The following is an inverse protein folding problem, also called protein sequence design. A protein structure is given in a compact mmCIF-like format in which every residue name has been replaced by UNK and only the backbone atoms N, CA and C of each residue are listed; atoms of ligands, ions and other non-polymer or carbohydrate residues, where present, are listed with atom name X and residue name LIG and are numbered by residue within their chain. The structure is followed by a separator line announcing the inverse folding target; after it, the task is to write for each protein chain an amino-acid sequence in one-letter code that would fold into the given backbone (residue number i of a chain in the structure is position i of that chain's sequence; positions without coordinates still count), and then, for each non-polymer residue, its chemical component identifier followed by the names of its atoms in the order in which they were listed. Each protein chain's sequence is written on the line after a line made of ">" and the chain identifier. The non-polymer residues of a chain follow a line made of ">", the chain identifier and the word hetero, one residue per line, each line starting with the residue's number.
data_IF_893527252869
#
_entry.id   IF_893527252869
#
_cell.length_a   1.000
_cell.length_b   1.000
_cell.length_c   1.000
_cell.angle_alpha   90.00
_cell.angle_beta   90.00
_cell.angle_gamma   90.00
#
_symmetry.space_group_name_H-M   'P 1'
#
loop_
_entity.id
_entity.type
_entity.pdbx_description
1 polymer ?
#
# COMPACT_ATOMS: atom_id res chain seq x y z
N UNK A 1 -11.77 5.50 -0.37
CA UNK A 1 -10.95 5.14 -1.74
C UNK A 1 -9.94 5.82 -1.43
N UNK A 2 -9.48 6.82 -2.66
CA UNK A 2 -8.35 7.88 -2.57
C UNK A 2 -8.89 9.06 -2.76
N UNK A 3 -10.25 9.68 -2.68
CA UNK A 3 -11.06 10.98 -3.06
C UNK A 3 -11.38 11.59 -1.58
N UNK A 4 -11.05 10.94 -0.55
CA UNK A 4 -11.07 11.04 0.82
C UNK A 4 -9.92 11.97 1.46
N UNK A 5 -8.56 11.81 0.61
CA UNK A 5 -7.60 12.77 1.05
C UNK A 5 -7.75 14.57 0.68
N UNK A 6 -8.73 14.12 -0.50
CA UNK A 6 -9.08 16.09 -0.70
C UNK A 6 -9.47 16.29 0.02
N UNK A 7 -10.36 15.72 1.24
CA UNK A 7 -10.68 16.75 2.47
C UNK A 7 -9.84 17.01 3.65
N UNK A 8 -8.58 16.70 3.45
CA UNK A 8 -8.04 17.57 4.48
C UNK A 8 -6.72 18.31 3.62
N UNK A 9 -6.43 19.45 3.74
CA UNK A 9 -5.43 20.64 3.59
C UNK A 9 -3.88 20.65 4.28
N UNK A 10 -4.29 19.33 5.04
CA UNK A 10 -2.85 18.95 5.40
C UNK A 10 -1.78 18.09 5.37
N UNK A 11 -2.92 16.86 4.06
CA UNK A 11 -1.61 16.06 3.93
C UNK A 11 -0.57 16.50 3.29
N UNK A 12 0.55 16.64 3.27
CA UNK A 12 2.05 17.02 2.42
C UNK A 12 2.28 15.92 1.17
N UNK A 13 2.14 14.88 1.70
CA UNK A 13 2.68 13.33 1.02
C UNK A 13 1.97 12.17 1.59
N UNK A 14 1.99 11.21 0.51
CA UNK A 14 1.67 10.24 0.57
C UNK A 14 2.72 9.12 -0.06
N UNK A 15 2.97 8.20 0.36
CA UNK A 15 4.07 6.95 0.28
C UNK A 15 3.28 5.64 0.22
N UNK A 16 3.50 5.39 -1.44
CA UNK A 16 2.82 4.27 -1.54
C UNK A 16 3.87 2.86 -0.83
N UNK A 17 3.38 1.89 -0.10
CA UNK A 17 4.16 1.15 0.01
C UNK A 17 3.53 -0.80 0.02
N UNK A 18 4.07 -1.14 -1.48
CA UNK A 18 4.30 -2.43 -1.62
C UNK A 18 4.49 -3.31 -0.24
N UNK A 19 3.02 -4.46 -0.12
CA UNK A 19 2.81 -5.81 1.03
C UNK A 19 4.34 -6.19 0.38
N UNK A 20 5.25 -6.58 1.46
CA UNK A 20 6.23 -7.69 1.40
C UNK A 20 6.12 -8.37 2.87
N UNK A 21 6.47 -9.84 2.36
CA UNK A 21 6.49 -11.20 3.14
C UNK A 21 7.64 -10.79 4.41
N UNK A 22 8.38 -9.73 4.40
CA UNK A 22 9.60 -9.88 5.08
C UNK A 22 9.43 -10.01 6.72
N UNK A 23 9.58 -10.93 7.29
CA UNK A 23 9.41 -11.21 8.47
C UNK A 23 8.26 -12.43 9.08
N UNK A 24 7.68 -12.85 8.02
CA UNK A 24 6.87 -14.77 8.42
C UNK A 24 7.93 -15.36 9.18
N UNK A 25 8.81 -15.25 9.07
CA UNK A 25 9.93 -16.34 10.14
C UNK A 25 9.90 -16.16 11.39
N UNK A 26 9.42 -14.95 11.71
CA UNK A 26 9.75 -14.53 13.15
C UNK A 26 8.17 -15.32 13.54
N UNK A 27 7.08 -14.87 13.14
CA UNK A 27 5.61 -15.54 13.43
C UNK A 27 5.65 -16.96 13.81
N UNK A 28 7.06 -18.01 12.87
CA UNK A 28 7.49 -19.61 12.80
C UNK A 28 7.86 -19.43 13.97
N UNK A 29 9.03 -18.70 14.25
CA UNK A 29 9.44 -19.15 15.71
C UNK A 29 8.72 -18.60 17.01
N UNK A 30 7.83 -17.85 16.84
CA UNK A 30 6.55 -18.10 17.95
C UNK A 30 5.60 -18.68 17.82
N UNK A 31 5.80 -19.59 17.23
CA UNK A 31 4.58 -20.44 16.79
C UNK A 31 3.04 -20.00 16.66
N UNK A 32 3.40 -18.59 15.78
CA UNK A 32 2.08 -17.85 15.71
C UNK A 32 1.52 -18.27 13.98
N UNK A 33 -0.20 -18.11 14.48
CA UNK A 33 -0.85 -17.95 12.48
C UNK A 33 -0.21 -16.98 11.79
N UNK A 34 0.08 -17.06 10.64
CA UNK A 34 0.81 -15.75 10.01
C UNK A 34 -0.61 -15.91 8.63
N UNK A 35 -1.51 -15.05 9.23
CA UNK A 35 -2.65 -14.73 8.38
C UNK A 35 -2.49 -14.49 6.62
N UNK A 36 -1.46 -14.08 6.76
CA UNK A 36 -0.94 -13.53 5.44
C UNK A 36 -0.23 -14.41 4.50
N UNK A 37 0.28 -15.59 4.69
CA UNK A 37 1.16 -17.06 4.49
C UNK A 37 0.82 -16.89 2.97
N UNK A 38 -0.57 -16.54 2.54
CA UNK A 38 -0.43 -17.10 1.18
C UNK A 38 -1.16 -16.05 0.31
N UNK A 39 -1.30 -14.50 0.99
CA UNK A 39 -1.06 -13.59 0.07
C UNK A 39 0.04 -13.32 -0.96
N UNK A 40 -0.13 -13.34 -1.87
CA UNK A 40 1.42 -12.39 -2.81
C UNK A 40 1.40 -11.33 -2.88
N UNK A 41 2.84 -11.11 -2.81
CA UNK A 41 3.27 -9.54 -3.08
C UNK A 41 2.63 -8.70 -4.83
N UNK A 42 1.94 -8.03 -4.38
CA UNK A 42 1.52 -7.20 -5.73
C UNK A 42 2.77 -7.34 -6.71
N UNK A 43 2.12 -7.43 -8.31
CA UNK A 43 2.74 -7.35 -9.63
C UNK A 43 3.00 -6.24 -9.42
N UNK A 44 4.81 -5.75 -10.36
CA UNK A 44 4.45 -4.62 -10.82
C UNK A 44 3.66 -3.78 -11.19
N UNK A 45 2.62 -4.30 -12.11
CA UNK A 45 1.90 -3.58 -13.07
C UNK A 45 0.84 -3.49 -12.31
N UNK A 46 0.20 -3.56 -11.03
CA UNK A 46 -0.58 -3.00 -9.56
C UNK A 46 0.26 -1.71 -9.48
N UNK A 47 1.34 -2.39 -8.98
CA UNK A 47 2.29 -1.22 -8.09
C UNK A 47 2.17 0.51 -9.30
N UNK A 48 2.50 -0.25 -10.46
CA UNK A 48 2.25 1.32 -11.28
C UNK A 48 0.97 1.37 -11.55
N UNK A 49 -0.27 0.78 -11.47
CA UNK A 49 -2.03 0.93 -11.67
C UNK A 49 -1.86 2.37 -10.37
N UNK A 50 -1.19 1.68 -8.96
CA UNK A 50 -1.37 1.93 -7.90
C UNK A 50 -1.27 3.45 -7.76
N UNK A 51 0.28 3.63 -8.26
CA UNK A 51 0.97 4.77 -8.40
C UNK A 51 0.25 6.30 -8.96
N UNK A 52 0.04 5.17 -10.73
CA UNK A 52 -0.84 6.52 -11.67
C UNK A 52 -1.90 7.18 -11.03
N UNK A 53 -2.93 5.84 -10.19
CA UNK A 53 -4.05 6.46 -9.62
C UNK A 53 -3.91 7.66 -8.48
N UNK A 54 -2.80 7.58 -7.55
CA UNK A 54 -2.39 8.41 -6.95
C UNK A 54 -1.94 9.84 -7.39
N UNK A 55 -1.35 9.75 -8.87
CA UNK A 55 -0.97 10.98 -9.23
C UNK A 55 -2.16 11.69 -9.73
N UNK A 56 -3.11 10.83 -10.17
CA UNK A 56 -4.26 11.74 -11.19
C UNK A 56 -5.53 12.31 -9.72
N UNK A 57 -5.33 11.61 -8.69
CA UNK A 57 -6.12 12.09 -7.71
C UNK A 57 -5.39 13.84 -7.56
N UNK A 58 -4.08 14.02 -7.56
CA UNK A 58 -3.45 15.15 -6.76
C UNK A 58 -3.17 15.85 -7.91
N UNK A 59 -3.15 15.49 -9.31
CA UNK A 59 -3.53 16.42 -10.50
C UNK A 59 -5.46 17.24 -10.64
N UNK A 60 -5.89 16.41 -9.65
CA UNK A 60 -7.38 17.18 -10.02
C UNK A 60 -7.48 18.23 -8.32
N UNK A 61 -6.15 18.49 -8.16
CA UNK A 61 -6.38 19.63 -6.69
C UNK A 61 -5.67 20.18 -6.78
N UNK A 62 -4.85 20.51 -8.01
CA UNK A 62 -4.37 22.11 -8.40
C UNK A 62 -5.18 22.66 -9.82
#
# INVERSE_FOLDING_TARGET
>A
GMRRMNDYSCIERVDLLPFHKMGEYKYEELHFPYELKDTKEPTDEVIEWAENALKEVRSSHH
#
